data_IF_540488051703
#
_entry.id   IF_540488051703
#
_cell.length_a   1.000
_cell.length_b   1.000
_cell.length_c   1.000
_cell.angle_alpha   90.00
_cell.angle_beta   90.00
_cell.angle_gamma   90.00
#
_symmetry.space_group_name_H-M   'P 1'
#
loop_
_entity.id
_entity.type
_entity.pdbx_description
1 polymer ?
#
# COMPACT_ATOMS: atom_id res chain seq x y z
N UNK A 1 -67.00 -19.86 -11.22
CA UNK A 1 -65.91 -19.74 -10.09
C UNK A 1 -64.83 -19.16 -10.65
N UNK A 2 -63.81 -18.08 -9.80
CA UNK A 2 -62.68 -18.18 -9.80
C UNK A 2 -62.18 -17.23 -8.35
N UNK A 3 -62.18 -17.67 -7.47
CA UNK A 3 -61.90 -17.38 -6.43
C UNK A 3 -60.14 -17.38 -5.57
N UNK A 4 -60.16 -18.56 -6.16
CA UNK A 4 -58.96 -19.25 -5.04
C UNK A 4 -57.59 -19.04 -5.74
N UNK A 5 -57.03 -17.77 -6.94
CA UNK A 5 -55.16 -17.87 -7.37
C UNK A 5 -55.01 -16.76 -6.92
N UNK A 6 -55.49 -15.27 -6.29
CA UNK A 6 -54.64 -14.79 -5.85
C UNK A 6 -54.00 -14.81 -4.45
N UNK A 7 -54.86 -15.84 -3.55
CA UNK A 7 -53.88 -15.68 -2.14
C UNK A 7 -52.15 -16.60 -2.54
N UNK A 8 -52.17 -17.37 -3.28
CA UNK A 8 -51.31 -18.63 -2.89
C UNK A 8 -49.94 -17.52 -3.97
N UNK A 9 -50.19 -17.00 -5.25
CA UNK A 9 -49.10 -15.73 -5.58
C UNK A 9 -48.58 -14.41 -4.66
N UNK A 10 -49.67 -14.01 -3.18
CA UNK A 10 -49.16 -13.00 -2.51
C UNK A 10 -48.20 -14.01 -0.99
N UNK A 11 -48.40 -15.28 -1.07
CA UNK A 11 -47.32 -15.66 -0.34
C UNK A 11 -46.34 -16.36 -1.11
N UNK A 12 -46.20 -16.94 -2.07
CA UNK A 12 -45.18 -16.83 -3.07
C UNK A 12 -44.04 -15.67 -2.90
N UNK A 13 -44.90 -14.14 -3.26
CA UNK A 13 -43.88 -12.59 -3.11
C UNK A 13 -43.25 -12.45 -2.07
N UNK A 14 -43.73 -12.95 -0.64
CA UNK A 14 -43.61 -12.93 0.71
C UNK A 14 -42.24 -13.63 1.31
N UNK A 15 -42.02 -14.91 0.71
CA UNK A 15 -40.94 -16.03 0.78
C UNK A 15 -39.94 -15.44 -0.08
N UNK A 16 -40.13 -15.32 -1.14
CA UNK A 16 -38.91 -14.46 -2.11
C UNK A 16 -38.46 -13.60 -1.12
N UNK A 17 -39.32 -12.49 -0.59
CA UNK A 17 -38.53 -11.34 -0.28
C UNK A 17 -37.95 -11.39 0.82
N UNK A 18 -38.27 -12.26 2.04
CA UNK A 18 -37.62 -12.84 3.12
C UNK A 18 -36.15 -13.68 2.55
N UNK A 19 -36.40 -14.47 1.97
CA UNK A 19 -34.94 -15.19 1.36
C UNK A 19 -33.56 -14.26 0.60
N UNK A 20 -34.11 -13.05 -0.03
CA UNK A 20 -33.51 -12.08 -0.62
C UNK A 20 -32.64 -11.10 1.00
N UNK A 21 -33.70 -10.99 1.66
CA UNK A 21 -33.16 -10.08 3.38
C UNK A 21 -32.51 -11.15 3.88
N UNK A 22 -32.59 -12.16 3.80
CA UNK A 22 -31.91 -13.30 5.02
C UNK A 22 -30.58 -13.57 4.15
N UNK A 23 -30.34 -13.47 3.35
CA UNK A 23 -29.41 -13.58 1.56
C UNK A 23 -27.87 -12.20 1.67
N UNK A 24 -28.54 -11.15 2.30
CA UNK A 24 -28.33 -9.46 2.25
C UNK A 24 -27.58 -9.81 3.94
N UNK A 25 -28.14 -10.15 4.76
CA UNK A 25 -27.62 -10.15 6.38
C UNK A 25 -26.80 -10.91 6.46
N UNK A 26 -26.91 -12.49 5.75
CA UNK A 26 -25.91 -13.42 5.96
C UNK A 26 -24.46 -12.64 5.05
N UNK A 27 -24.33 -11.67 4.26
CA UNK A 27 -23.37 -11.53 3.52
C UNK A 27 -22.58 -9.90 4.19
N UNK A 28 -23.45 -9.25 4.65
CA UNK A 28 -23.17 -8.34 5.76
C UNK A 28 -22.25 -8.94 7.08
N UNK A 29 -22.97 -9.83 7.89
CA UNK A 29 -22.13 -10.80 8.70
C UNK A 29 -21.13 -11.17 8.23
N UNK A 30 -20.92 -12.04 7.38
CA UNK A 30 -19.83 -12.38 6.67
C UNK A 30 -18.34 -11.36 6.46
N UNK A 31 -18.71 -10.56 6.04
CA UNK A 31 -17.70 -9.55 5.66
C UNK A 31 -17.62 -8.60 6.92
N UNK A 32 -17.94 -8.73 7.81
CA UNK A 32 -17.58 -8.10 9.63
C UNK A 32 -17.09 -9.20 9.97
N UNK A 33 -16.93 -10.11 9.77
CA UNK A 33 -16.01 -11.60 10.92
C UNK A 33 -14.71 -11.59 9.92
N UNK A 34 -15.07 -11.66 8.68
CA UNK A 34 -13.74 -11.31 8.10
C UNK A 34 -12.94 -10.20 8.45
N UNK A 35 -13.61 -8.53 8.55
CA UNK A 35 -13.02 -7.40 9.11
C UNK A 35 -12.45 -7.29 10.34
N UNK A 36 -13.05 -8.33 11.34
CA UNK A 36 -12.60 -8.31 12.71
C UNK A 36 -11.37 -9.51 12.66
N UNK A 37 -11.26 -10.39 11.74
CA UNK A 37 -9.89 -11.45 11.96
C UNK A 37 -8.87 -10.51 11.44
N UNK A 38 -9.69 -9.62 10.22
CA UNK A 38 -8.35 -8.92 9.53
C UNK A 38 -7.38 -7.98 10.89
N UNK A 39 -8.56 -7.11 11.94
CA UNK A 39 -8.37 -6.01 12.53
C UNK A 39 -7.45 -6.98 14.02
N UNK A 40 -8.02 -8.42 14.04
CA UNK A 40 -7.58 -8.89 15.13
C UNK A 40 -5.76 -9.38 14.64
N UNK A 41 -5.76 -9.87 13.28
CA UNK A 41 -4.01 -10.43 12.82
C UNK A 41 -3.18 -8.86 12.48
N UNK A 42 -3.84 -8.13 12.26
CA UNK A 42 -2.97 -6.71 12.71
C UNK A 42 -2.90 -6.50 14.41
N UNK A 43 -3.42 -6.48 15.12
CA UNK A 43 -3.45 -6.25 16.58
C UNK A 43 -2.50 -7.32 17.26
N UNK A 44 -2.65 -8.20 16.69
CA UNK A 44 -1.56 -9.76 17.09
C UNK A 44 -0.11 -8.84 16.69
N UNK A 45 -0.19 -8.27 15.65
CA UNK A 45 1.33 -7.34 14.81
C UNK A 45 1.77 -6.75 15.63
N UNK A 46 0.60 -5.93 16.35
CA UNK A 46 0.81 -4.47 16.95
C UNK A 46 1.10 -4.51 18.76
N UNK A 47 1.66 -5.55 18.99
CA UNK A 47 1.85 -5.85 20.68
C UNK A 47 3.55 -5.56 20.48
N UNK A 48 4.20 -4.34 19.99
CA UNK A 48 5.35 -4.01 20.10
C UNK A 48 6.16 -4.42 21.72
N UNK A 49 6.93 -5.03 21.38
CA UNK A 49 7.90 -4.00 22.36
C UNK A 49 8.77 -3.05 21.94
N UNK A 50 8.88 -2.29 22.93
CA UNK A 50 9.75 -0.55 22.63
C UNK A 50 11.43 -0.62 22.93
N UNK A 51 11.80 0.18 22.08
CA UNK A 51 12.72 0.61 20.84
C UNK A 51 14.27 -0.33 21.54
N UNK A 52 14.18 -1.75 20.70
CA UNK A 52 15.53 -2.01 20.64
C UNK A 52 16.40 -2.28 19.38
N UNK A 53 17.30 -1.32 18.98
CA UNK A 53 18.16 -1.62 17.92
C UNK A 53 17.90 -2.94 17.14
N UNK A 54 17.26 -2.91 16.38
CA UNK A 54 17.49 -4.16 15.32
C UNK A 54 18.46 -4.45 14.45
N UNK A 55 19.33 -4.69 15.04
CA UNK A 55 20.91 -5.49 13.81
C UNK A 55 20.64 -5.95 12.55
N UNK A 56 21.09 -5.55 11.26
CA UNK A 56 21.02 -5.77 10.29
C UNK A 56 19.89 -6.33 9.19
N UNK A 57 19.08 -5.80 9.02
CA UNK A 57 17.40 -5.82 8.23
C UNK A 57 18.22 -6.97 7.36
N UNK A 58 17.57 -8.27 7.75
CA UNK A 58 17.20 -9.44 7.22
C UNK A 58 16.63 -9.61 5.96
N UNK A 59 15.86 -8.75 5.67
CA UNK A 59 14.93 -8.68 4.48
C UNK A 59 15.14 -8.31 3.21
N UNK A 60 14.88 -8.79 2.02
CA UNK A 60 15.56 -7.71 0.98
C UNK A 60 14.49 -6.52 0.61
N UNK A 61 14.92 -5.56 0.12
CA UNK A 61 14.71 -4.20 -0.63
C UNK A 61 14.52 -4.22 -1.35
N UNK A 62 13.94 -3.14 -2.25
CA UNK A 62 13.73 -3.09 -3.70
C UNK A 62 14.17 -1.20 -4.04
N UNK A 63 15.18 -1.05 -5.02
CA UNK A 63 16.12 -0.07 -5.07
C UNK A 63 15.95 0.51 -6.61
N UNK A 64 15.78 1.61 -6.61
CA UNK A 64 16.18 2.08 -8.26
C UNK A 64 17.57 2.54 -7.59
N UNK A 65 18.18 1.56 -8.42
CA UNK A 65 19.74 1.77 -8.37
C UNK A 65 20.66 3.58 -8.85
N UNK A 66 20.18 4.08 -9.87
CA UNK A 66 20.56 5.21 -10.36
C UNK A 66 20.34 5.83 -8.60
N UNK A 67 19.26 6.28 -8.02
CA UNK A 67 19.05 7.21 -6.97
C UNK A 67 19.41 6.73 -5.75
N UNK A 68 19.83 5.16 -6.10
CA UNK A 68 20.66 4.70 -4.52
C UNK A 68 22.00 5.47 -4.58
N UNK A 69 22.56 5.23 -5.77
CA UNK A 69 23.88 5.30 -6.29
C UNK A 69 24.38 6.57 -6.30
N UNK A 70 23.56 7.48 -6.29
CA UNK A 70 23.58 9.04 -6.22
C UNK A 70 23.51 9.22 -4.39
N UNK A 71 22.63 8.55 -3.72
CA UNK A 71 22.33 8.88 -2.27
C UNK A 71 23.85 8.32 -1.41
N UNK A 72 24.49 6.89 -2.23
CA UNK A 72 25.67 6.74 -1.35
C UNK A 72 26.92 7.53 -1.71
N UNK A 73 27.05 9.27 -1.54
CA UNK A 73 28.19 9.61 -1.14
C UNK A 73 27.79 10.75 0.29
N UNK A 74 28.82 10.93 0.57
CA UNK A 74 28.83 11.70 2.15
C UNK A 74 28.71 12.59 1.87
N UNK A 75 27.16 13.46 1.93
CA UNK A 75 27.67 15.45 1.54
C UNK A 75 28.55 16.18 1.87
N UNK A 76 29.28 15.51 3.68
CA UNK A 76 30.34 16.69 4.28
C UNK A 76 31.43 16.01 3.64
N UNK A 77 31.55 15.38 2.87
CA UNK A 77 33.37 14.73 3.12
C UNK A 77 33.57 14.04 1.46
N UNK A 78 32.03 14.34 0.88
CA UNK A 78 32.58 13.26 -0.25
C UNK A 78 32.48 11.65 -0.29
N UNK A 79 32.77 11.19 0.57
CA UNK A 79 33.62 9.50 0.69
C UNK A 79 32.30 9.03 0.36
N UNK A 80 32.64 7.92 0.17
CA UNK A 80 31.62 6.65 -0.09
C UNK A 80 31.32 6.04 0.85
N UNK A 81 29.43 6.18 0.94
CA UNK A 81 28.89 5.53 2.22
C UNK A 81 28.98 3.83 2.19
N UNK A 82 29.19 3.29 2.98
CA UNK A 82 28.87 1.68 2.84
C UNK A 82 27.47 1.51 4.04
N UNK A 83 26.49 1.14 3.37
CA UNK A 83 25.28 0.36 4.38
C UNK A 83 25.57 -0.12 5.24
N UNK A 84 26.84 -1.12 5.10
CA UNK A 84 27.17 -2.12 6.33
C UNK A 84 27.37 -0.64 7.89
N UNK A 85 27.43 0.65 7.68
CA UNK A 85 27.73 1.45 8.40
C UNK A 85 25.94 2.12 8.87
N UNK A 86 24.89 1.11 8.47
CA UNK A 86 23.48 1.94 8.43
C UNK A 86 22.69 1.76 10.02
N UNK A 87 22.37 2.63 10.51
CA UNK A 87 22.19 2.46 12.05
C UNK A 87 20.82 2.83 11.90
N UNK A 88 19.73 3.07 11.06
CA UNK A 88 18.16 2.95 11.18
C UNK A 88 17.78 2.98 9.74
N UNK A 89 16.79 2.33 9.24
CA UNK A 89 15.99 2.65 8.07
C UNK A 89 14.55 2.77 8.68
N UNK A 90 13.80 3.84 7.84
CA UNK A 90 12.65 4.30 7.32
C UNK A 90 11.70 3.81 6.49
N UNK A 91 11.02 2.71 6.74
CA UNK A 91 9.96 2.70 6.09
C UNK A 91 9.18 3.45 5.34
N UNK A 92 9.05 3.26 3.80
CA UNK A 92 8.05 4.33 3.27
C UNK A 92 7.04 3.45 2.01
N UNK A 93 6.22 2.20 2.83
CA UNK A 93 6.13 1.41 1.48
C UNK A 93 7.03 1.14 1.09
N UNK A 94 7.02 0.98 0.03
CA UNK A 94 8.54 0.03 -0.84
C UNK A 94 9.78 0.54 -1.00
N UNK A 95 9.66 1.76 -0.69
CA UNK A 95 10.83 2.83 -0.83
C UNK A 95 11.43 2.73 1.16
N UNK A 96 12.91 3.25 0.90
CA UNK A 96 13.64 2.86 2.16
C UNK A 96 13.92 4.27 2.34
N UNK A 97 14.85 4.52 3.37
CA UNK A 97 15.05 5.66 3.61
C UNK A 97 16.40 5.60 4.88
N UNK A 98 17.62 4.87 4.53
CA UNK A 98 18.24 4.77 5.89
C UNK A 98 18.68 6.00 5.98
N UNK A 99 19.81 5.46 7.49
CA UNK A 99 20.56 6.56 7.98
C UNK A 99 21.57 5.95 8.32
N UNK A 100 22.96 6.22 7.37
CA UNK A 100 23.97 5.99 7.64
C UNK A 100 25.09 6.69 8.33
N UNK A 101 26.09 6.18 8.75
CA UNK A 101 27.25 6.71 9.36
C UNK A 101 28.44 7.10 8.34
N UNK A 102 28.32 8.29 8.16
CA UNK A 102 30.24 8.02 7.50
C UNK A 102 30.93 7.61 8.31
N UNK A 103 31.93 6.59 7.66
CA UNK A 103 33.17 5.91 8.38
C UNK A 103 34.11 7.37 8.65
N UNK A 104 33.84 7.94 7.73
CA UNK A 104 34.88 9.16 7.92
C UNK A 104 35.12 10.62 8.78
N UNK A 105 33.98 11.02 8.47
CA UNK A 105 33.09 12.16 9.40
C UNK A 105 32.47 12.03 9.87
N UNK A 106 31.98 10.83 10.28
CA UNK A 106 31.19 10.25 11.58
C UNK A 106 29.44 10.85 11.51
N UNK A 107 29.29 11.88 10.16
CA UNK A 107 27.96 12.34 10.33
C UNK A 107 26.79 11.33 9.56
N UNK A 108 25.67 11.45 9.79
CA UNK A 108 25.18 10.03 9.52
C UNK A 108 23.89 11.19 8.12
N UNK A 109 24.25 10.22 7.30
CA UNK A 109 23.72 11.29 5.96
C UNK A 109 22.38 9.70 5.72
N UNK A 110 21.71 10.59 5.14
CA UNK A 110 19.94 9.81 4.72
C UNK A 110 19.99 9.43 3.12
N UNK A 111 20.46 8.02 3.01
CA UNK A 111 20.20 7.12 2.03
C UNK A 111 18.85 7.09 1.27
N UNK A 112 18.40 7.75 0.29
CA UNK A 112 17.09 6.86 -0.19
C UNK A 112 17.18 5.73 -1.34
N UNK A 113 16.02 4.90 -1.55
CA UNK A 113 16.29 4.08 -2.20
C UNK A 113 15.35 4.19 -3.77
N UNK A 114 14.89 5.65 -3.64
CA UNK A 114 13.75 5.66 -4.82
C UNK A 114 14.01 7.20 -4.72
N UNK A 115 13.04 7.48 -5.74
CA UNK A 115 13.09 9.02 -5.75
C UNK A 115 11.28 9.33 -5.86
N UNK A 116 11.24 10.88 -4.89
CA UNK A 116 9.79 11.05 -4.88
C UNK A 116 9.43 11.78 -5.92
N UNK A 117 7.92 11.17 -6.18
CA UNK A 117 6.99 11.81 -7.36
C UNK A 117 7.33 13.41 -7.02
N UNK A 118 6.76 14.03 -8.41
CA UNK A 118 5.95 15.32 -8.21
C UNK A 118 5.06 16.24 -6.82
N UNK A 119 5.54 17.03 -6.20
CA UNK A 119 4.44 17.44 -5.52
C UNK A 119 2.99 17.71 -6.32
N UNK A 120 2.25 17.25 -5.87
CA UNK A 120 1.02 17.49 -6.52
C UNK A 120 0.26 18.93 -5.91
N UNK A 121 -0.65 19.85 -6.56
CA UNK A 121 -1.15 21.09 -6.53
C UNK A 121 -2.02 20.92 -5.33
N UNK A 122 -2.24 19.55 -4.94
CA UNK A 122 -3.38 19.50 -3.09
C UNK A 122 -2.38 19.57 -2.56
N UNK A 123 -0.71 19.61 -2.15
CA UNK A 123 -0.15 19.87 -0.90
C UNK A 123 0.43 19.00 -0.59
N UNK A 124 -0.61 17.52 -0.82
CA UNK A 124 -0.46 16.38 -0.47
C UNK A 124 1.61 15.94 -0.50
N UNK A 125 2.19 15.35 0.57
CA UNK A 125 3.70 15.06 0.08
C UNK A 125 3.65 13.69 -0.55
N UNK A 126 4.36 14.29 -1.62
CA UNK A 126 5.11 13.44 -2.46
C UNK A 126 4.67 11.98 -2.55
N UNK A 127 5.09 11.02 -2.84
CA UNK A 127 4.86 9.60 -2.77
C UNK A 127 6.11 9.20 -3.38
N UNK A 128 6.80 8.17 -3.07
CA UNK A 128 7.70 7.47 -3.82
C UNK A 128 7.34 7.09 -5.20
N UNK A 129 8.34 7.04 -5.96
CA UNK A 129 7.77 6.53 -7.74
C UNK A 129 7.51 5.17 -7.86
N UNK A 130 7.79 4.23 -7.02
CA UNK A 130 8.11 2.50 -6.94
C UNK A 130 6.42 2.36 -6.43
N UNK A 131 6.46 3.55 -5.33
CA UNK A 131 5.26 2.71 -4.66
C UNK A 131 3.48 3.29 -5.58
N UNK A 132 4.27 4.13 -6.41
CA UNK A 132 3.24 4.70 -7.67
C UNK A 132 2.98 3.50 -8.59
N UNK A 133 4.45 3.04 -9.25
CA UNK A 133 4.61 2.26 -10.26
C UNK A 133 4.21 0.90 -9.73
N UNK A 134 4.14 -0.10 -8.58
CA UNK A 134 3.73 -1.25 -7.83
C UNK A 134 2.31 -0.93 -7.90
N UNK A 135 1.43 0.72 -7.50
CA UNK A 135 0.28 0.33 -7.50
C UNK A 135 -0.68 0.76 -8.86
N UNK A 136 0.23 0.84 -9.72
CA UNK A 136 -0.32 1.03 -11.50
C UNK A 136 0.11 -0.54 -11.52
N UNK A 137 1.04 -1.34 -12.11
CA UNK A 137 1.03 -2.48 -12.05
C UNK A 137 -0.15 -3.66 -11.51
N UNK A 138 -0.52 -3.19 -10.27
CA UNK A 138 -1.17 -4.32 -9.21
C UNK A 138 -2.96 -3.39 -10.02
N UNK A 139 -2.96 -2.23 -10.46
CA UNK A 139 -4.17 -2.08 -11.13
C UNK A 139 -4.42 -2.40 -12.45
N UNK A 140 -3.53 -2.57 -12.98
CA UNK A 140 -3.82 -3.03 -14.62
C UNK A 140 -3.72 -4.51 -14.66
N UNK A 141 -2.79 -5.24 -13.71
CA UNK A 141 -2.91 -6.70 -13.43
C UNK A 141 -3.81 -6.98 -13.06
N UNK A 142 -4.82 -6.60 -11.83
CA UNK A 142 -6.13 -6.86 -11.36
C UNK A 142 -5.41 -7.30 -9.84
N UNK A 143 -4.43 -6.99 -9.61
CA UNK A 143 -3.59 -7.66 -8.39
C UNK A 143 -4.17 -7.66 -7.04
N UNK A 144 -4.76 -7.41 -6.14
CA UNK A 144 -4.93 -7.38 -4.88
C UNK A 144 -3.55 -6.68 -3.86
N UNK A 145 -4.34 -6.31 -3.04
CA UNK A 145 -3.04 -6.01 -2.03
C UNK A 145 -2.37 -7.46 -0.78
N UNK A 146 -3.41 -8.14 -1.07
CA UNK A 146 -3.34 -9.42 -0.18
C UNK A 146 -2.61 -10.37 -0.79
N UNK A 147 -2.69 -10.31 -2.25
CA UNK A 147 -1.62 -11.03 -3.19
C UNK A 147 -0.46 -10.35 -3.54
N UNK A 148 -0.28 -9.08 -3.62
CA UNK A 148 0.65 -8.56 -3.37
C UNK A 148 1.66 -8.79 -2.09
N UNK A 149 1.28 -9.17 -1.03
CA UNK A 149 1.73 -9.31 0.26
C UNK A 149 2.51 -10.32 -0.08
N UNK A 150 1.15 -11.49 -0.10
CA UNK A 150 2.25 -12.77 -0.53
C UNK A 150 3.07 -12.78 -1.73
N UNK A 151 3.07 -12.33 -2.54
CA UNK A 151 4.37 -12.35 -3.47
C UNK A 151 5.49 -11.83 -2.81
N UNK A 152 5.14 -11.18 -2.07
CA UNK A 152 6.52 -10.16 -1.28
C UNK A 152 7.23 -10.87 -0.27
N UNK A 153 6.47 -11.83 0.78
CA UNK A 153 6.47 -12.68 1.63
C UNK A 153 7.31 -13.86 1.13
N UNK A 154 7.02 -14.24 -0.51
CA UNK A 154 7.96 -15.58 -1.05
C UNK A 154 9.12 -15.19 -1.21
N UNK A 155 9.71 -14.01 -1.90
CA UNK A 155 10.81 -13.15 -2.04
C UNK A 155 11.57 -12.47 -1.33
N UNK A 156 10.73 -12.91 0.47
CA UNK A 156 11.42 -12.49 1.31
C UNK A 156 12.07 -10.73 1.30
N UNK A 157 10.36 -10.18 0.88
CA UNK A 157 10.70 -8.76 0.49
C UNK A 157 9.37 -8.21 1.78
N UNK A 158 9.26 -7.45 2.76
CA UNK A 158 9.19 -6.89 3.85
C UNK A 158 7.33 -5.93 2.97
N UNK A 159 6.60 -6.77 3.91
CA UNK A 159 4.77 -5.96 3.50
C UNK A 159 4.82 -4.87 3.51
N UNK A 160 3.88 -4.10 2.43
CA UNK A 160 3.43 -2.80 2.29
C UNK A 160 2.01 -2.64 2.85
N UNK A 161 1.79 -2.03 3.99
CA UNK A 161 1.02 -1.51 5.05
C UNK A 161 -0.11 -0.84 4.16
N UNK A 162 -1.23 -1.76 4.08
CA UNK A 162 -2.74 -0.78 3.44
C UNK A 162 -2.67 0.27 3.27
N UNK A 163 -2.69 0.98 4.34
CA UNK A 163 -2.90 2.45 4.22
C UNK A 163 -2.23 3.38 2.86
N UNK A 164 -0.44 2.81 2.96
CA UNK A 164 -0.16 3.40 2.14
C UNK A 164 0.07 2.77 0.69
N UNK A 165 -0.99 1.41 0.70
CA UNK A 165 -0.96 1.09 -1.34
C UNK A 165 -2.16 1.69 -1.20
N UNK A 166 -3.53 1.54 -0.45
CA UNK A 166 -4.58 2.55 -1.21
C UNK A 166 -4.08 3.98 -1.35
N UNK A 167 -3.35 4.34 -0.52
CA UNK A 167 -2.79 6.17 -1.04
C UNK A 167 -2.32 6.18 -2.51
N UNK A 168 -1.39 5.54 -2.75
CA UNK A 168 -1.09 4.69 -4.35
C UNK A 168 -2.16 4.86 -4.97
N UNK A 169 -2.55 3.93 -4.97
CA UNK A 169 -4.03 3.52 -5.98
C UNK A 169 -5.09 4.37 -6.36
N UNK A 170 -5.36 5.53 -4.82
CA UNK A 170 -6.47 6.36 -5.18
C UNK A 170 -5.35 7.46 -6.21
N UNK A 171 -4.17 7.95 -5.72
CA UNK A 171 -3.29 8.50 -6.72
C UNK A 171 -3.40 8.25 -7.92
N UNK A 172 -2.88 6.99 -8.31
CA UNK A 172 -3.00 6.78 -9.58
C UNK A 172 -4.11 6.61 -10.70
N UNK A 173 -5.55 6.51 -9.73
CA UNK A 173 -6.81 6.68 -10.40
C UNK A 173 -7.11 8.08 -10.45
N UNK A 174 -6.64 9.36 -9.65
CA UNK A 174 -7.02 10.43 -9.70
C UNK A 174 -5.93 11.21 -11.09
N UNK A 175 -4.79 10.78 -11.22
CA UNK A 175 -3.83 10.69 -12.41
C UNK A 175 -4.68 10.45 -13.66
N UNK A 176 -5.36 9.40 -13.58
CA UNK A 176 -5.41 8.62 -14.69
C UNK A 176 -6.55 9.52 -15.59
N UNK A 177 -7.98 9.88 -14.14
CA UNK A 177 -9.09 10.77 -14.35
C UNK A 177 -8.24 12.24 -14.87
N UNK A 178 -7.68 12.63 -14.76
CA UNK A 178 -7.21 14.02 -14.98
C UNK A 178 -7.09 13.85 -16.65
N UNK A 179 -5.97 13.10 -16.79
CA UNK A 179 -5.31 12.71 -18.52
C UNK A 179 -6.86 12.02 -19.44
N UNK A 180 -7.88 11.96 -18.80
CA UNK A 180 -9.12 11.24 -19.56
C UNK A 180 -10.15 12.43 -19.70
N UNK A 181 -9.92 13.75 -18.54
CA UNK A 181 -10.65 14.59 -19.05
C UNK A 181 -10.51 15.09 -20.41
N UNK A 182 -11.73 15.67 -21.56
CA UNK A 182 -11.47 15.80 -22.66
C UNK A 182 -11.01 17.12 -22.65
N UNK A 183 -9.92 17.68 -23.49
CA UNK A 183 -9.80 19.17 -23.83
C UNK A 183 -10.54 19.68 -24.74
N UNK A 184 -12.09 20.05 -24.25
CA UNK A 184 -12.78 21.35 -24.97
C UNK A 184 -12.44 22.70 -24.32
N UNK A 185 -11.80 22.96 -25.29
CA UNK A 185 -11.68 24.43 -25.71
C UNK A 185 -10.24 24.69 -27.06
N UNK A 186 -10.86 24.73 -28.48
CA UNK A 186 -10.61 25.76 -29.36
C UNK A 186 -11.49 25.73 -30.49
N UNK A 187 -13.02 26.53 -30.34
CA UNK A 187 -13.59 27.34 -31.29
C UNK A 187 -13.49 28.40 -32.16
#
# INVERSE_FOLDING_TARGET
MPFMKKSAIIRNKRLVAMNVRNGIENRARKEAEEAKREEEEAAATAAAPDPEQSPACPDRRIANLPCLGESLWCDFCDDALSLRFQENEQRNGLASVFHVRCHRCMKVVKIHTDDKGPVLADGKSPLYSINLQAATGCIDAGVSHGQLNKLFSAMNLPPVHRTSFVRAQDRVKAHREQEQAPSQSQT
#
